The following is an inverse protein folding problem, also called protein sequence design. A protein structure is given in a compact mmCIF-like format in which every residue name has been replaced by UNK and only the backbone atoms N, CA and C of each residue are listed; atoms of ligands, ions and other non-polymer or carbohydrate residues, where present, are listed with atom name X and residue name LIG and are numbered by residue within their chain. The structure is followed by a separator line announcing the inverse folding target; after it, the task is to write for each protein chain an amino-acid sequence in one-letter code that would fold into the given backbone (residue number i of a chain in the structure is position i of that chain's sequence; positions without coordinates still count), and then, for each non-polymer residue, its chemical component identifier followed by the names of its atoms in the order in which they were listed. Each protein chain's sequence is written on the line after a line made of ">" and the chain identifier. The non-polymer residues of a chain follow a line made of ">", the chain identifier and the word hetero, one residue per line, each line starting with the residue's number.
data_IF_878629388179
#
_entry.id   IF_878629388179
#
_cell.length_a   1.000
_cell.length_b   1.000
_cell.length_c   1.000
_cell.angle_alpha   90.00
_cell.angle_beta   90.00
_cell.angle_gamma   90.00
#
_symmetry.space_group_name_H-M   'P 1'
#
loop_
_entity.id
_entity.type
_entity.pdbx_description
1 polymer ?
2 polymer ?
3 non-polymer ?
4 water ?
#
# COMPACT_ATOMS: atom_id res chain seq x y z
N UNK A 5 10.42 16.30 -2.70
CA UNK A 5 11.32 17.43 -3.08
C UNK A 5 12.67 16.89 -3.55
N UNK A 6 13.27 15.93 -2.85
CA UNK A 6 14.53 15.23 -3.28
C UNK A 6 14.24 14.31 -4.47
N UNK A 7 15.26 13.98 -5.25
CA UNK A 7 15.14 13.05 -6.42
C UNK A 7 14.88 11.66 -5.85
N UNK A 8 15.43 11.35 -4.68
CA UNK A 8 15.16 10.09 -3.92
C UNK A 8 13.65 9.95 -3.72
N UNK A 9 13.00 11.02 -3.25
CA UNK A 9 11.54 11.09 -3.02
C UNK A 9 10.78 11.06 -4.35
N UNK A 10 11.20 11.84 -5.35
CA UNK A 10 10.52 11.92 -6.67
C UNK A 10 10.57 10.55 -7.37
N UNK A 11 11.70 9.86 -7.28
CA UNK A 11 11.94 8.52 -7.91
C UNK A 11 11.02 7.49 -7.27
N UNK A 12 10.89 7.52 -5.95
CA UNK A 12 9.96 6.67 -5.16
C UNK A 12 8.51 6.92 -5.60
N UNK A 13 8.11 8.19 -5.75
CA UNK A 13 6.77 8.56 -6.27
C UNK A 13 6.61 8.04 -7.71
N UNK A 14 7.65 8.20 -8.55
CA UNK A 14 7.66 7.73 -9.95
C UNK A 14 7.42 6.21 -9.98
N UNK A 15 8.04 5.44 -9.07
CA UNK A 15 7.84 3.97 -8.98
C UNK A 15 6.36 3.66 -8.69
N UNK A 16 5.75 4.35 -7.72
CA UNK A 16 4.32 4.17 -7.37
C UNK A 16 3.42 4.49 -8.57
N UNK A 17 3.71 5.58 -9.29
CA UNK A 17 2.94 5.95 -10.50
C UNK A 17 2.93 4.79 -11.49
N UNK A 18 4.10 4.16 -11.67
CA UNK A 18 4.31 3.04 -12.62
C UNK A 18 3.45 1.82 -12.21
N UNK A 19 3.04 1.71 -10.94
CA UNK A 19 2.17 0.62 -10.45
C UNK A 19 0.71 0.86 -10.86
N UNK A 20 0.31 2.11 -11.16
CA UNK A 20 -1.06 2.45 -11.64
C UNK A 20 -1.11 2.54 -13.16
N UNK A 21 -0.05 3.06 -13.80
CA UNK A 21 0.06 3.26 -15.26
C UNK A 21 0.63 2.00 -15.93
N UNK A 22 -0.15 0.91 -15.92
CA UNK A 22 0.27 -0.46 -16.29
C UNK A 22 0.75 -0.50 -17.75
N UNK A 23 0.04 0.19 -18.63
CA UNK A 23 0.33 0.19 -20.09
C UNK A 23 1.53 1.11 -20.39
N UNK A 24 1.97 1.89 -19.40
CA UNK A 24 3.16 2.75 -19.54
C UNK A 24 2.91 3.91 -20.50
N UNK A 25 1.68 4.41 -20.64
CA UNK A 25 1.42 5.50 -21.63
C UNK A 25 1.55 6.88 -20.96
N UNK A 26 1.99 6.95 -19.70
CA UNK A 26 2.28 8.21 -18.99
C UNK A 26 1.03 8.84 -18.39
N UNK A 27 -0.10 8.16 -18.41
CA UNK A 27 -1.36 8.66 -17.82
C UNK A 27 -2.02 7.55 -16.99
N UNK A 28 -2.69 7.94 -15.91
CA UNK A 28 -3.61 7.05 -15.13
C UNK A 28 -5.05 7.41 -15.50
N UNK A 29 -5.80 6.44 -16.02
CA UNK A 29 -7.26 6.50 -16.33
C UNK A 29 -8.10 6.02 -15.14
N UNK A 30 -9.41 6.29 -15.17
CA UNK A 30 -10.39 5.77 -14.19
C UNK A 30 -10.36 4.25 -14.22
N UNK A 31 -10.16 3.64 -15.40
CA UNK A 31 -10.09 2.16 -15.56
C UNK A 31 -8.86 1.62 -14.81
N UNK A 32 -7.69 2.24 -14.95
CA UNK A 32 -6.43 1.79 -14.27
C UNK A 32 -6.61 1.96 -12.76
N UNK A 33 -7.25 3.04 -12.33
CA UNK A 33 -7.42 3.29 -10.87
C UNK A 33 -8.31 2.19 -10.29
N UNK A 34 -9.48 1.94 -10.90
CA UNK A 34 -10.40 0.89 -10.43
C UNK A 34 -9.72 -0.47 -10.39
N UNK A 35 -8.96 -0.80 -11.44
CA UNK A 35 -8.20 -2.07 -11.54
C UNK A 35 -7.36 -2.23 -10.27
N UNK A 36 -6.55 -1.21 -9.95
CA UNK A 36 -5.67 -1.27 -8.74
C UNK A 36 -6.57 -1.44 -7.51
N UNK A 37 -7.61 -0.61 -7.37
CA UNK A 37 -8.45 -0.63 -6.15
C UNK A 37 -9.13 -2.00 -6.00
N UNK A 38 -9.55 -2.64 -7.09
CA UNK A 38 -10.24 -3.96 -7.01
C UNK A 38 -9.24 -5.06 -6.63
N UNK A 39 -7.96 -4.88 -6.88
CA UNK A 39 -6.91 -5.81 -6.41
C UNK A 39 -6.59 -5.58 -4.92
N UNK A 40 -7.06 -4.49 -4.30
CA UNK A 40 -6.67 -4.06 -2.93
C UNK A 40 -7.80 -4.35 -1.94
N UNK A 41 -8.78 -5.15 -2.35
CA UNK A 41 -9.97 -5.51 -1.55
C UNK A 41 -11.02 -4.41 -1.52
N UNK A 42 -10.94 -3.42 -2.41
CA UNK A 42 -11.94 -2.33 -2.49
C UNK A 42 -12.90 -2.62 -3.64
N UNK A 43 -14.02 -1.90 -3.66
CA UNK A 43 -15.09 -2.09 -4.66
C UNK A 43 -15.70 -0.73 -5.00
N UNK A 44 -14.92 0.17 -5.65
CA UNK A 44 -15.43 1.50 -5.98
C UNK A 44 -16.46 1.48 -7.12
N UNK A 45 -17.44 2.37 -7.04
CA UNK A 45 -18.38 2.67 -8.15
C UNK A 45 -17.68 3.57 -9.18
N UNK A 46 -18.25 3.68 -10.37
CA UNK A 46 -17.74 4.57 -11.44
C UNK A 46 -17.68 6.00 -10.93
N UNK A 47 -18.76 6.46 -10.30
CA UNK A 47 -18.91 7.80 -9.70
C UNK A 47 -17.79 8.05 -8.69
N UNK A 48 -17.45 7.05 -7.87
CA UNK A 48 -16.33 7.21 -6.90
C UNK A 48 -15.04 7.39 -7.70
N UNK A 49 -14.77 6.53 -8.72
CA UNK A 49 -13.51 6.61 -9.52
C UNK A 49 -13.44 7.98 -10.21
N UNK A 50 -14.53 8.43 -10.84
CA UNK A 50 -14.59 9.75 -11.53
C UNK A 50 -14.27 10.88 -10.52
N UNK A 51 -14.87 10.83 -9.33
CA UNK A 51 -14.68 11.85 -8.27
C UNK A 51 -13.21 11.94 -7.84
N UNK A 52 -12.52 10.81 -7.74
CA UNK A 52 -11.10 10.75 -7.33
C UNK A 52 -10.23 11.29 -8.47
N UNK A 53 -10.55 11.02 -9.73
CA UNK A 53 -9.75 11.49 -10.88
C UNK A 53 -9.89 13.04 -10.96
N UNK A 54 -11.12 13.55 -10.95
CA UNK A 54 -11.38 15.02 -11.08
C UNK A 54 -10.62 15.78 -9.98
N UNK A 55 -10.55 15.24 -8.76
CA UNK A 55 -9.93 15.94 -7.61
C UNK A 55 -8.42 16.12 -7.83
N UNK A 56 -7.79 15.25 -8.63
CA UNK A 56 -6.31 15.23 -8.91
C UNK A 56 -5.99 15.85 -10.28
N UNK A 57 -6.94 15.85 -11.21
CA UNK A 57 -6.72 16.14 -12.65
C UNK A 57 -6.67 17.67 -12.88
N UNK A 58 -5.52 18.29 -12.65
CA UNK A 58 -5.33 19.77 -12.68
C UNK A 58 -5.72 20.32 -14.06
N UNK A 59 -5.22 19.77 -15.18
CA UNK A 59 -5.47 20.38 -16.53
C UNK A 59 -6.87 20.00 -17.03
N UNK A 60 -7.51 18.98 -16.44
CA UNK A 60 -8.91 18.60 -16.74
C UNK A 60 -9.05 17.78 -18.01
N UNK A 61 -8.00 17.09 -18.45
CA UNK A 61 -8.00 16.25 -19.67
C UNK A 61 -8.63 14.88 -19.37
N UNK A 62 -8.90 14.56 -18.09
CA UNK A 62 -9.60 13.33 -17.68
C UNK A 62 -8.67 12.19 -17.30
N UNK A 63 -7.36 12.39 -17.36
CA UNK A 63 -6.40 11.36 -16.88
C UNK A 63 -5.46 12.05 -15.90
N UNK A 64 -4.61 11.26 -15.24
CA UNK A 64 -3.61 11.79 -14.29
C UNK A 64 -2.23 11.52 -14.85
N UNK A 65 -1.48 12.59 -15.15
CA UNK A 65 -0.07 12.49 -15.62
C UNK A 65 0.83 12.50 -14.38
N UNK A 66 2.13 12.25 -14.56
CA UNK A 66 3.08 12.20 -13.43
C UNK A 66 3.14 13.57 -12.71
N UNK A 67 3.20 14.75 -13.38
CA UNK A 67 3.21 16.02 -12.64
C UNK A 67 2.03 16.19 -11.67
N UNK A 68 0.82 15.84 -12.08
CA UNK A 68 -0.42 15.91 -11.24
C UNK A 68 -0.32 14.94 -10.06
N UNK A 69 0.15 13.73 -10.33
CA UNK A 69 0.37 12.70 -9.31
C UNK A 69 1.39 13.19 -8.27
N UNK A 70 2.53 13.73 -8.74
CA UNK A 70 3.61 14.25 -7.86
C UNK A 70 3.04 15.34 -6.94
N UNK A 71 2.30 16.29 -7.49
CA UNK A 71 1.66 17.39 -6.72
C UNK A 71 0.83 16.77 -5.60
N UNK A 72 -0.03 15.82 -5.95
CA UNK A 72 -0.94 15.10 -5.02
C UNK A 72 -0.08 14.40 -3.99
N UNK A 73 0.94 13.66 -4.43
CA UNK A 73 1.79 12.88 -3.50
C UNK A 73 2.53 13.80 -2.54
N UNK A 74 3.00 14.97 -2.99
CA UNK A 74 3.80 15.92 -2.16
C UNK A 74 2.93 16.43 -0.99
N UNK A 75 1.70 16.89 -1.27
CA UNK A 75 0.72 17.31 -0.24
C UNK A 75 0.28 16.09 0.58
N UNK A 76 0.68 16.03 1.86
CA UNK A 76 0.33 14.92 2.79
C UNK A 76 0.89 13.58 2.27
N UNK A 77 2.21 13.41 2.34
CA UNK A 77 2.97 12.17 1.98
C UNK A 77 3.92 11.76 3.11
N UNK A 78 4.47 12.73 3.86
CA UNK A 78 5.55 12.55 4.87
C UNK A 78 6.91 12.61 4.15
N UNK A 79 7.87 11.76 4.55
CA UNK A 79 9.16 11.56 3.85
C UNK A 79 8.89 10.80 2.55
N UNK A 80 8.01 9.78 2.59
CA UNK A 80 7.70 8.86 1.47
C UNK A 80 9.03 8.39 0.86
N UNK A 81 9.74 7.52 1.60
CA UNK A 81 10.90 6.70 1.15
C UNK A 81 10.61 5.23 1.53
N UNK A 82 11.50 4.31 1.16
CA UNK A 82 11.34 2.84 1.33
C UNK A 82 11.17 2.49 2.81
N UNK A 83 11.96 3.11 3.71
CA UNK A 83 11.87 2.91 5.18
C UNK A 83 10.51 3.44 5.71
N UNK A 84 10.14 4.67 5.31
CA UNK A 84 8.91 5.36 5.81
C UNK A 84 7.66 4.53 5.47
N UNK A 85 7.62 3.94 4.27
CA UNK A 85 6.44 3.16 3.80
C UNK A 85 6.26 1.92 4.69
N UNK A 86 7.37 1.27 5.05
CA UNK A 86 7.43 0.07 5.91
C UNK A 86 6.93 0.46 7.30
N UNK A 87 7.29 1.65 7.80
CA UNK A 87 6.86 2.14 9.14
C UNK A 87 5.35 2.44 9.15
N UNK A 88 4.87 3.09 8.10
CA UNK A 88 3.46 3.52 8.06
C UNK A 88 2.60 2.25 7.92
N UNK A 89 3.06 1.27 7.12
CA UNK A 89 2.38 -0.04 6.96
C UNK A 89 2.30 -0.75 8.33
N UNK A 90 3.38 -0.77 9.10
CA UNK A 90 3.40 -1.39 10.46
C UNK A 90 2.39 -0.70 11.39
N UNK A 91 2.32 0.63 11.37
CA UNK A 91 1.42 1.41 12.25
C UNK A 91 -0.04 1.07 11.92
N UNK A 92 -0.39 0.91 10.63
CA UNK A 92 -1.76 0.50 10.20
C UNK A 92 -2.02 -0.93 10.70
N UNK A 93 -1.07 -1.84 10.50
CA UNK A 93 -1.19 -3.28 10.84
C UNK A 93 -1.35 -3.48 12.36
N UNK A 94 -0.55 -2.77 13.17
CA UNK A 94 -0.62 -2.76 14.64
C UNK A 94 -1.85 -1.96 15.11
N UNK A 95 -3.04 -2.49 14.89
CA UNK A 95 -4.33 -1.82 15.20
C UNK A 95 -4.37 -1.28 16.65
N UNK A 96 -3.96 -2.05 17.67
CA UNK A 96 -4.11 -1.61 19.09
C UNK A 96 -2.89 -0.78 19.56
N UNK A 97 -1.88 -0.57 18.70
CA UNK A 97 -0.76 0.36 18.90
C UNK A 97 0.22 -0.07 20.02
N UNK A 98 0.31 -1.36 20.36
CA UNK A 98 1.22 -1.85 21.45
C UNK A 98 2.61 -2.12 20.86
N UNK A 99 2.79 -1.91 19.55
CA UNK A 99 4.08 -2.18 18.89
C UNK A 99 4.29 -3.64 18.53
N UNK A 100 3.23 -4.45 18.51
CA UNK A 100 3.30 -5.87 18.10
C UNK A 100 2.12 -6.17 17.17
N UNK A 101 2.38 -6.96 16.14
CA UNK A 101 1.34 -7.53 15.24
C UNK A 101 0.98 -8.94 15.75
N UNK A 102 -0.26 -9.07 16.18
CA UNK A 102 -0.86 -10.34 16.66
C UNK A 102 -1.42 -11.11 15.46
N UNK A 103 -1.76 -12.36 15.67
CA UNK A 103 -2.49 -13.19 14.67
C UNK A 103 -3.83 -12.53 14.31
N UNK A 104 -4.61 -12.01 15.27
CA UNK A 104 -5.94 -11.38 14.99
C UNK A 104 -5.77 -10.11 14.13
N UNK A 105 -4.70 -9.34 14.37
CA UNK A 105 -4.41 -8.08 13.63
C UNK A 105 -4.03 -8.46 12.19
N UNK A 106 -3.20 -9.50 12.01
CA UNK A 106 -2.79 -9.99 10.68
C UNK A 106 -4.00 -10.46 9.87
N UNK A 107 -4.92 -11.20 10.48
CA UNK A 107 -6.21 -11.60 9.86
C UNK A 107 -6.96 -10.36 9.37
N UNK A 108 -7.09 -9.32 10.20
CA UNK A 108 -7.78 -8.03 9.85
C UNK A 108 -7.13 -7.39 8.60
N UNK A 109 -5.79 -7.33 8.59
CA UNK A 109 -5.02 -6.76 7.45
C UNK A 109 -5.32 -7.55 6.17
N UNK A 110 -5.24 -8.87 6.26
CA UNK A 110 -5.42 -9.74 5.07
C UNK A 110 -6.83 -9.52 4.50
N UNK A 111 -7.82 -9.51 5.37
CA UNK A 111 -9.24 -9.30 5.00
C UNK A 111 -9.37 -7.91 4.37
N UNK A 112 -8.77 -6.88 5.00
CA UNK A 112 -8.82 -5.48 4.53
C UNK A 112 -8.23 -5.38 3.11
N UNK A 113 -7.15 -6.10 2.83
CA UNK A 113 -6.39 -5.94 1.57
C UNK A 113 -6.84 -6.96 0.53
N UNK A 114 -7.89 -7.73 0.78
CA UNK A 114 -8.46 -8.69 -0.19
C UNK A 114 -7.61 -9.96 -0.32
N UNK A 115 -6.87 -10.33 0.72
CA UNK A 115 -6.09 -11.60 0.74
C UNK A 115 -6.86 -12.70 1.50
N UNK A 116 -7.09 -13.85 0.86
CA UNK A 116 -7.70 -15.05 1.46
C UNK A 116 -6.78 -15.55 2.58
N UNK A 117 -7.32 -15.95 3.71
CA UNK A 117 -6.44 -16.44 4.82
C UNK A 117 -6.84 -17.83 5.29
N UNK A 118 -5.90 -18.49 5.97
CA UNK A 118 -6.17 -19.62 6.88
C UNK A 118 -5.40 -19.37 8.18
N UNK A 119 -5.88 -19.94 9.27
CA UNK A 119 -5.15 -19.95 10.57
C UNK A 119 -3.73 -20.49 10.34
N UNK A 120 -3.58 -21.54 9.53
CA UNK A 120 -2.26 -22.23 9.34
C UNK A 120 -1.31 -21.27 8.63
N UNK A 121 -1.81 -20.54 7.64
CA UNK A 121 -0.96 -19.57 6.90
C UNK A 121 -0.55 -18.41 7.83
N UNK A 122 -1.46 -17.93 8.67
CA UNK A 122 -1.17 -16.82 9.60
C UNK A 122 -0.12 -17.31 10.59
N UNK A 123 -0.33 -18.50 11.17
CA UNK A 123 0.58 -19.13 12.16
C UNK A 123 1.98 -19.20 11.55
N UNK A 124 2.09 -19.69 10.30
CA UNK A 124 3.40 -19.82 9.56
C UNK A 124 4.03 -18.45 9.30
N UNK A 125 3.25 -17.41 8.98
CA UNK A 125 3.77 -16.04 8.73
C UNK A 125 4.35 -15.46 10.03
N UNK A 126 3.66 -15.65 11.15
CA UNK A 126 4.15 -15.19 12.47
C UNK A 126 5.41 -16.00 12.84
N UNK A 127 5.35 -17.33 12.71
CA UNK A 127 6.49 -18.24 13.04
C UNK A 127 7.71 -17.77 12.26
N UNK A 128 7.61 -17.54 10.94
CA UNK A 128 8.82 -17.22 10.14
C UNK A 128 9.37 -15.83 10.50
N UNK A 129 8.58 -14.88 11.01
CA UNK A 129 9.06 -13.50 11.30
C UNK A 129 9.47 -13.34 12.78
N UNK A 130 9.01 -14.24 13.66
CA UNK A 130 9.04 -14.05 15.13
C UNK A 130 10.43 -14.44 15.65
N UNK A 131 11.41 -13.58 15.43
CA UNK A 131 12.84 -13.78 15.84
C UNK A 131 12.91 -14.03 17.35
N UNK A 132 12.22 -13.24 18.19
CA UNK A 132 12.41 -13.30 19.67
C UNK A 132 11.45 -14.32 20.31
N UNK A 133 10.66 -15.04 19.50
CA UNK A 133 9.78 -16.14 19.95
C UNK A 133 8.68 -15.71 20.91
N UNK A 134 8.25 -14.45 20.94
CA UNK A 134 7.14 -14.04 21.83
C UNK A 134 5.76 -14.32 21.21
N UNK A 135 5.68 -14.84 20.00
CA UNK A 135 4.39 -15.19 19.36
C UNK A 135 3.73 -14.00 18.65
N UNK A 136 4.39 -12.85 18.58
CA UNK A 136 3.89 -11.67 17.81
C UNK A 136 5.05 -11.05 17.03
N UNK A 137 4.75 -10.15 16.11
CA UNK A 137 5.77 -9.56 15.19
C UNK A 137 5.98 -8.10 15.59
N UNK A 138 7.17 -7.76 16.09
CA UNK A 138 7.50 -6.35 16.41
C UNK A 138 8.07 -5.66 15.15
N UNK A 139 8.47 -4.40 15.30
CA UNK A 139 8.84 -3.56 14.13
C UNK A 139 10.11 -4.09 13.46
N UNK A 140 11.11 -4.44 14.29
CA UNK A 140 12.41 -5.00 13.87
C UNK A 140 12.15 -6.29 13.08
N UNK A 141 11.28 -7.16 13.62
CA UNK A 141 10.94 -8.44 12.96
C UNK A 141 10.21 -8.16 11.64
N UNK A 142 9.34 -7.15 11.62
CA UNK A 142 8.54 -6.77 10.42
C UNK A 142 9.49 -6.27 9.33
N UNK A 143 10.41 -5.37 9.68
CA UNK A 143 11.48 -4.81 8.79
C UNK A 143 12.21 -5.95 8.08
N UNK A 144 12.73 -6.91 8.86
CA UNK A 144 13.58 -8.04 8.37
C UNK A 144 12.80 -8.86 7.35
N UNK A 145 11.51 -9.05 7.57
CA UNK A 145 10.68 -9.82 6.61
C UNK A 145 10.54 -9.04 5.29
N UNK A 146 10.46 -7.70 5.36
CA UNK A 146 9.95 -6.79 4.30
C UNK A 146 11.11 -6.32 3.40
N UNK A 147 12.17 -5.78 4.02
CA UNK A 147 13.43 -5.40 3.33
C UNK A 147 14.01 -6.66 2.66
N UNK A 148 13.91 -7.81 3.35
CA UNK A 148 14.41 -9.14 2.93
C UNK A 148 13.25 -10.13 2.85
N UNK B 1 4.63 -17.76 4.34
CA UNK B 1 5.59 -17.51 3.22
C UNK B 1 5.94 -16.02 3.19
N UNK B 2 7.24 -15.71 3.08
CA UNK B 2 7.80 -14.33 2.98
C UNK B 2 7.08 -13.55 1.89
N UNK B 3 6.80 -14.24 0.78
CA UNK B 3 6.10 -13.70 -0.40
C UNK B 3 4.79 -13.04 0.05
N UNK B 4 4.05 -13.66 0.98
CA UNK B 4 2.73 -13.11 1.46
C UNK B 4 3.01 -11.86 2.31
N UNK B 5 4.04 -11.87 3.18
CA UNK B 5 4.45 -10.61 3.86
C UNK B 5 4.70 -9.51 2.82
N UNK B 6 5.41 -9.84 1.75
CA UNK B 6 5.78 -8.88 0.69
C UNK B 6 4.49 -8.41 -0.01
N UNK B 7 3.59 -9.34 -0.30
CA UNK B 7 2.31 -9.06 -0.97
C UNK B 7 1.52 -8.06 -0.11
N UNK B 8 1.45 -8.27 1.21
CA UNK B 8 0.71 -7.37 2.13
C UNK B 8 1.34 -5.97 2.12
N UNK B 9 2.66 -5.87 2.17
CA UNK B 9 3.35 -4.55 2.12
C UNK B 9 3.03 -3.82 0.80
N UNK B 10 3.12 -4.54 -0.32
CA UNK B 10 2.88 -3.97 -1.67
C UNK B 10 1.43 -3.50 -1.74
N UNK B 11 0.50 -4.32 -1.24
CA UNK B 11 -0.94 -3.95 -1.25
C UNK B 11 -1.15 -2.72 -0.36
N UNK B 12 -0.56 -2.70 0.83
CA UNK B 12 -0.80 -1.57 1.77
C UNK B 12 -0.22 -0.27 1.18
N UNK B 13 0.96 -0.34 0.55
CA UNK B 13 1.59 0.81 -0.16
C UNK B 13 0.59 1.39 -1.18
N UNK B 14 -0.04 0.54 -1.97
CA UNK B 14 -1.05 0.95 -2.99
C UNK B 14 -2.28 1.60 -2.34
N UNK B 15 -2.74 1.09 -1.20
CA UNK B 15 -3.93 1.63 -0.50
C UNK B 15 -3.58 3.02 0.01
N UNK B 16 -2.35 3.18 0.49
CA UNK B 16 -1.84 4.46 1.01
C UNK B 16 -1.79 5.48 -0.13
N UNK B 17 -1.50 5.04 -1.35
CA UNK B 17 -1.51 5.95 -2.55
C UNK B 17 -2.96 6.28 -2.90
N UNK B 18 -3.84 5.28 -2.97
CA UNK B 18 -5.30 5.44 -3.30
C UNK B 18 -5.91 6.47 -2.34
N UNK B 19 -5.50 6.46 -1.07
CA UNK B 19 -6.06 7.36 -0.05
C UNK B 19 -5.68 8.82 -0.32
N UNK B 20 -4.63 9.11 -1.12
CA UNK B 20 -4.19 10.51 -1.42
C UNK B 20 -5.03 11.15 -2.54
N UNK B 21 -5.85 10.37 -3.25
CA UNK B 21 -6.62 10.82 -4.44
C UNK B 21 -7.80 11.67 -3.97
X LIG C 1 -2.01 4.40 -18.47
X LIG D 1 -4.55 15.57 -16.41
X LIG E 1 -0.96 -4.92 18.27
X LIG F 1 8.33 -11.40 18.22
#
# INVERSE_FOLDING_TARGET
>A
MADQLTEEQIAEFKEAFSLFDKDGDGTITTKELGTVMRSLGQNPTEAELQDMIIEVDADGNGTIDFPEFLTMMARKMKDTDSEEEIREAFRVFDKDGNGYISAAELRHVMTNLGEKLTDEEVDEMIREADIDGDGQVNYEEFVQMMTAK
>B
KKAVWHKLLSKQRKRAVVACF
>C hetero
1 CA CA
>D hetero
1 CA CA
>E hetero
1 CA CA
>F hetero
1 CA CA
#
